data_IF_049201663119
#
_entry.id   IF_049201663119
#
_cell.length_a   1.000
_cell.length_b   1.000
_cell.length_c   1.000
_cell.angle_alpha   90.00
_cell.angle_beta   90.00
_cell.angle_gamma   90.00
#
_symmetry.space_group_name_H-M   'P 1'
#
loop_
_entity.id
_entity.type
_entity.pdbx_description
1 polymer ?
#
# COMPACT_ATOMS: atom_id res chain seq x y z
N UNK A 1 -0.14 10.69 -5.23
CA UNK A 1 -1.59 10.03 -4.49
C UNK A 1 -2.43 9.81 -5.05
N UNK A 2 -2.64 9.60 -6.11
CA UNK A 2 -3.63 8.84 -7.00
C UNK A 2 -2.88 7.34 -7.15
N UNK A 3 -1.43 7.63 -7.87
CA UNK A 3 -0.75 6.51 -8.19
C UNK A 3 -0.62 5.30 -6.34
N UNK A 4 -0.52 5.76 -5.21
CA UNK A 4 -0.69 4.82 -4.50
C UNK A 4 -1.65 4.46 -3.60
N UNK A 5 -3.14 5.01 -3.87
CA UNK A 5 -4.63 4.50 -4.02
C UNK A 5 -4.80 3.74 -4.93
N UNK A 6 -4.26 3.61 -6.39
CA UNK A 6 -4.42 2.67 -7.48
C UNK A 6 -3.69 1.33 -7.32
N UNK A 7 -2.33 1.20 -6.21
CA UNK A 7 -2.13 0.17 -5.91
C UNK A 7 -2.57 -0.79 -5.40
N UNK A 8 -3.30 -0.13 -3.74
CA UNK A 8 -4.10 -0.56 -3.65
C UNK A 8 -5.50 -1.44 -4.04
N UNK A 9 -6.14 -0.50 -5.08
CA UNK A 9 -7.43 -0.97 -6.03
C UNK A 9 -7.11 -2.10 -7.10
N UNK A 10 -5.52 -1.85 -7.39
CA UNK A 10 -5.09 -2.91 -8.38
C UNK A 10 -4.79 -4.58 -8.21
N UNK A 11 -4.93 -4.58 -6.74
CA UNK A 11 -3.75 -6.25 -6.48
C UNK A 11 -5.28 -6.77 -6.38
N UNK A 12 -6.81 -6.50 -6.65
CA UNK A 12 -7.73 -7.41 -6.73
C UNK A 12 -8.35 -7.87 -8.00
N UNK A 13 -7.80 -7.35 -8.95
CA UNK A 13 -7.79 -8.10 -10.18
C UNK A 13 -6.51 -8.99 -10.26
N UNK A 14 -6.95 -10.66 -10.17
CA UNK A 14 -5.71 -11.57 -10.47
C UNK A 14 -5.05 -11.51 -11.64
N UNK A 15 -5.65 -11.00 -13.06
CA UNK A 15 -5.44 -11.29 -14.21
C UNK A 15 -3.97 -10.31 -14.00
N UNK A 16 -3.85 -9.09 -14.10
CA UNK A 16 -3.03 -7.62 -13.70
C UNK A 16 -2.12 -7.22 -12.01
N UNK A 17 -2.78 -8.40 -11.30
CA UNK A 17 -1.67 -8.39 -9.60
C UNK A 17 -0.66 -8.14 -10.06
N UNK A 18 0.39 -9.17 -10.31
CA UNK A 18 1.41 -9.56 -10.53
C UNK A 18 2.31 -8.34 -11.10
N UNK A 19 1.54 -7.94 -12.05
CA UNK A 19 2.63 -6.68 -13.03
C UNK A 19 2.29 -5.81 -12.10
N UNK A 20 0.93 -5.22 -11.82
CA UNK A 20 0.79 -4.16 -10.65
C UNK A 20 1.48 -3.90 -9.49
N UNK A 21 1.75 -4.98 -8.92
CA UNK A 21 2.90 -5.28 -7.58
C UNK A 21 4.37 -5.34 -7.92
N UNK A 22 4.85 -5.50 -9.00
CA UNK A 22 6.21 -5.26 -9.87
C UNK A 22 6.54 -3.67 -10.03
N UNK A 23 5.15 -2.82 -10.51
CA UNK A 23 5.31 -1.39 -10.59
C UNK A 23 5.48 -0.72 -9.38
N UNK A 24 4.60 -1.33 -8.33
CA UNK A 24 3.88 -0.55 -7.60
C UNK A 24 5.32 -0.29 -6.23
N UNK A 25 5.66 -1.81 -6.29
CA UNK A 25 6.59 -2.17 -5.06
C UNK A 25 8.24 -1.85 -5.52
N UNK A 26 9.07 -1.09 -4.70
CA UNK A 26 10.21 -0.78 -4.30
C UNK A 26 11.26 -1.32 -2.89
N UNK A 27 12.25 -0.98 -3.06
CA UNK A 27 13.10 -1.01 -1.34
C UNK A 27 13.58 -2.68 -1.18
N UNK A 28 14.31 -3.27 -0.24
CA UNK A 28 15.29 -3.85 -0.25
C UNK A 28 13.52 -5.51 0.67
N UNK A 29 12.86 -5.08 0.79
CA UNK A 29 11.64 -5.60 1.40
C UNK A 29 10.64 -6.01 0.51
N UNK A 30 10.93 -5.94 -1.25
CA UNK A 30 9.84 -5.76 -1.87
C UNK A 30 9.34 -7.36 -2.29
N UNK A 31 10.19 -8.52 -2.43
CA UNK A 31 10.21 -9.34 -2.72
C UNK A 31 8.93 -10.23 -1.70
N UNK A 32 9.79 -10.09 -0.47
CA UNK A 32 8.47 -10.37 0.55
C UNK A 32 7.43 -10.06 0.68
N UNK A 33 7.07 -8.72 0.32
CA UNK A 33 6.01 -8.20 0.64
C UNK A 33 4.95 -8.24 -0.71
N UNK A 34 5.40 -8.65 -1.88
CA UNK A 34 5.06 -9.29 -3.20
C UNK A 34 4.57 -10.78 -3.03
N UNK A 35 5.24 -11.48 -2.48
CA UNK A 35 5.13 -12.83 -2.14
C UNK A 35 3.88 -12.99 -0.99
N UNK A 36 3.95 -12.36 0.30
CA UNK A 36 2.86 -12.24 0.99
C UNK A 36 1.62 -11.47 0.42
N UNK A 37 1.85 -10.41 -0.50
CA UNK A 37 0.55 -10.02 -1.09
C UNK A 37 -0.61 -11.31 -1.97
N UNK A 38 0.63 -11.86 -2.67
CA UNK A 38 0.21 -12.37 -3.43
C UNK A 38 -0.31 -14.14 -2.41
N UNK A 39 0.39 -14.62 -1.44
CA UNK A 39 -0.21 -15.49 -0.98
C UNK A 39 -1.62 -15.15 -0.33
N UNK A 40 -2.09 -13.46 0.28
CA UNK A 40 -2.64 -13.14 0.96
C UNK A 40 -4.24 -13.64 0.51
N UNK A 41 -5.13 -14.65 0.78
CA UNK A 41 -6.43 -14.93 0.64
C UNK A 41 -7.35 -13.80 0.73
N UNK A 42 -6.94 -12.59 0.35
CA UNK A 42 -8.05 -11.83 0.01
C UNK A 42 -8.87 -12.28 -0.88
N UNK A 43 -9.82 -12.78 -0.46
CA UNK A 43 -11.02 -13.37 -1.88
C UNK A 43 -11.29 -12.22 -2.70
N UNK A 44 -10.83 -12.63 -4.37
CA UNK A 44 -11.43 -12.44 -5.43
C UNK A 44 -13.07 -11.13 -5.00
N UNK A 45 -12.64 -9.91 -4.68
CA UNK A 45 -13.44 -8.67 -4.62
C UNK A 45 -14.03 -8.28 -3.15
N UNK A 46 -13.62 -9.00 -2.00
CA UNK A 46 -14.01 -8.62 -0.64
C UNK A 46 -13.25 -7.79 0.18
N UNK A 47 -11.55 -7.85 -0.22
CA UNK A 47 -11.26 -6.37 0.05
C UNK A 47 -10.90 -5.11 -0.32
N UNK A 48 -12.28 -4.82 -0.42
CA UNK A 48 -12.60 -3.53 -0.80
C UNK A 48 -12.35 -2.80 0.68
N UNK A 49 -11.16 -2.01 0.51
CA UNK A 49 -11.44 -1.12 2.23
C UNK A 49 -11.73 0.36 0.90
N UNK A 50 -11.96 1.44 2.10
CA UNK A 50 -12.84 2.40 1.90
C UNK A 50 -11.62 3.02 2.45
N UNK A 51 -10.83 4.15 1.94
CA UNK A 51 -10.19 5.38 2.36
C UNK A 51 -11.05 6.22 2.97
N UNK A 52 -10.71 6.83 4.36
CA UNK A 52 -11.24 7.64 4.72
C UNK A 52 -10.80 8.93 5.03
N UNK A 53 -9.08 8.56 4.49
CA UNK A 53 -8.18 10.20 4.40
C UNK A 53 -6.79 9.51 4.38
N UNK A 54 -6.25 10.68 4.26
CA UNK A 54 -4.62 10.63 4.16
C UNK A 54 -3.80 11.78 4.71
N UNK A 55 -2.47 12.09 5.37
CA UNK A 55 -2.24 13.13 5.82
C UNK A 55 -0.55 12.76 5.14
N UNK A 56 0.17 13.95 4.62
CA UNK A 56 1.52 13.74 4.31
C UNK A 56 2.02 14.14 5.82
N UNK A 57 3.21 13.30 6.40
CA UNK A 57 4.04 13.25 7.53
C UNK A 57 5.42 14.08 6.62
N UNK A 58 5.98 13.75 5.73
CA UNK A 58 6.88 14.85 4.94
C UNK A 58 6.41 14.20 3.32
N UNK A 59 7.10 15.37 3.23
CA UNK A 59 6.94 15.58 1.62
C UNK A 59 8.42 16.33 0.95
N UNK A 60 8.73 15.65 -0.47
CA UNK A 60 10.17 16.83 -0.90
C UNK A 60 9.44 15.84 -2.52
N UNK A 61 10.59 16.31 -3.59
CA UNK A 61 10.31 16.05 -4.87
C UNK A 61 10.10 14.64 -5.36
N UNK A 62 11.20 13.81 -4.73
CA UNK A 62 11.20 12.73 -4.62
C UNK A 62 11.01 11.32 -3.55
N UNK A 63 10.64 11.81 -2.69
CA UNK A 63 9.80 11.06 -1.52
C UNK A 63 9.58 11.55 -0.35
N UNK A 64 7.90 10.66 -0.25
CA UNK A 64 6.93 10.98 0.59
C UNK A 64 6.51 10.03 1.94
N UNK A 65 6.60 10.48 3.01
CA UNK A 65 5.86 9.95 4.34
C UNK A 65 4.24 9.92 4.47
N UNK A 66 3.77 8.99 4.37
CA UNK A 66 2.05 9.16 4.06
C UNK A 66 1.31 8.26 5.42
N UNK A 67 0.52 8.85 6.33
CA UNK A 67 -0.46 8.17 7.31
C UNK A 67 -1.56 8.04 5.96
N UNK A 68 -2.18 7.17 5.86
CA UNK A 68 -3.71 6.37 5.50
C UNK A 68 -4.27 6.32 6.46
N UNK A 69 -5.74 6.51 6.34
CA UNK A 69 -6.77 5.88 6.83
C UNK A 69 -7.28 5.04 6.33
N UNK A 70 -8.12 3.81 6.27
CA UNK A 70 -8.61 2.93 5.89
C UNK A 70 -9.68 2.02 7.02
N UNK A 71 -11.05 2.02 6.48
CA UNK A 71 -11.90 0.89 6.92
C UNK A 71 -12.17 -0.39 6.30
N UNK A 72 -12.10 -1.38 7.19
CA UNK A 72 -11.65 -2.28 6.92
C UNK A 72 -13.38 -2.89 6.02
N UNK A 73 -13.78 -4.07 5.94
CA UNK A 73 -14.53 -4.72 5.34
C UNK A 73 -15.65 -4.98 6.84
N UNK A 74 -14.77 -5.62 7.59
CA UNK A 74 -15.24 -5.63 9.11
C UNK A 74 -15.95 -3.94 9.99
N UNK A 75 -15.88 -2.88 9.28
CA UNK A 75 -16.11 -1.98 9.85
C UNK A 75 -14.99 -1.19 10.48
N UNK A 76 -13.99 -1.87 10.61
CA UNK A 76 -12.98 -1.06 11.56
C UNK A 76 -11.95 -0.40 11.32
N UNK A 77 -11.67 0.43 11.34
CA UNK A 77 -10.93 2.01 11.14
C UNK A 77 -9.38 1.52 11.59
N UNK A 78 -8.44 1.35 10.96
CA UNK A 78 -7.16 1.47 10.66
C UNK A 78 -6.42 2.83 9.65
N UNK A 79 -4.88 3.07 10.37
CA UNK A 79 -4.13 3.85 10.33
C UNK A 79 -3.21 2.79 9.99
N UNK A 80 -2.48 3.25 8.78
CA UNK A 80 -0.57 2.93 8.18
C UNK A 80 -0.15 3.67 8.09
N UNK A 81 1.09 3.88 8.44
CA UNK A 81 2.45 4.62 7.77
C UNK A 81 3.14 4.24 6.94
N UNK A 82 2.90 5.15 5.25
CA UNK A 82 3.51 4.40 4.13
C UNK A 82 4.73 5.31 3.74
N UNK A 83 5.81 4.79 2.87
CA UNK A 83 7.02 5.69 2.42
C UNK A 83 6.76 5.68 1.04
N UNK A 84 6.53 6.44 -0.02
CA UNK A 84 6.56 6.72 -1.04
C UNK A 84 7.91 6.77 -1.84
N UNK A 85 8.42 6.49 -2.90
CA UNK A 85 9.89 7.24 -3.30
C UNK A 85 9.37 7.45 -4.84
N UNK A 86 9.59 8.48 -6.06
CA UNK A 86 9.68 8.71 -7.12
C UNK A 86 10.83 7.96 -7.68
N UNK A 87 10.31 7.14 -8.64
CA UNK A 87 11.54 6.41 -9.04
C UNK A 87 10.45 5.53 -10.68
N UNK A 88 11.55 5.71 -11.80
CA UNK A 88 11.26 5.54 -13.14
C UNK A 88 9.98 6.46 -13.64
N UNK A 89 9.47 7.32 -13.05
CA UNK A 89 8.66 8.45 -13.36
C UNK A 89 7.12 8.04 -12.58
N UNK A 90 7.15 7.27 -11.72
CA UNK A 90 6.07 7.01 -10.37
C UNK A 90 6.52 6.92 -9.59
N UNK A 91 5.39 7.22 -8.60
CA UNK A 91 5.68 6.92 -7.39
C UNK A 91 5.50 5.32 -7.10
N UNK A 92 6.48 4.99 -6.20
CA UNK A 92 6.46 3.48 -5.64
C UNK A 92 6.37 3.29 -3.64
N UNK A 93 5.70 2.38 -3.36
CA UNK A 93 6.29 2.24 -2.48
C UNK A 93 6.65 1.49 -1.78
N UNK A 94 7.60 1.99 -1.27
CA UNK A 94 9.01 1.84 -0.46
C UNK A 94 8.93 0.77 0.67
N UNK A 95 9.00 -0.76 0.32
CA UNK A 95 9.18 -1.60 1.19
C UNK A 95 10.62 -1.51 2.28
N UNK A 96 10.58 -1.12 3.42
CA UNK A 96 12.07 -1.66 4.31
C UNK A 96 11.93 -2.94 4.77
N UNK A 97 13.25 -3.59 4.55
CA UNK A 97 13.94 -4.86 4.81
C UNK A 97 13.06 -5.73 6.08
N UNK A 98 13.06 -4.66 7.41
CA UNK A 98 12.06 -5.09 8.52
C UNK A 98 10.99 -4.14 8.91
N UNK A 99 10.17 -4.42 7.78
CA UNK A 99 8.57 -4.01 7.87
C UNK A 99 8.09 -4.36 9.19
N UNK A 100 8.30 -3.85 10.51
CA UNK A 100 7.73 -3.41 11.97
C UNK A 100 5.96 -3.54 11.13
N UNK A 101 5.37 -3.65 10.83
CA UNK A 101 3.72 -3.08 10.78
C UNK A 101 3.69 -1.96 11.39
N UNK A 102 3.44 -0.82 10.89
CA UNK A 102 3.05 0.52 11.32
C UNK A 102 1.25 0.77 11.24
N UNK A 103 0.71 -0.50 11.13
CA UNK A 103 -1.11 -0.88 11.27
C UNK A 103 -1.18 -0.36 12.67
N UNK A 104 -2.26 0.35 12.66
CA UNK A 104 -2.74 0.52 13.86
C UNK A 104 -4.12 1.24 13.58
N UNK A 105 -4.87 0.26 14.64
CA UNK A 105 -6.43 0.58 15.21
C UNK A 105 -6.60 2.19 15.64
N UNK A 106 -7.51 2.52 14.50
CA UNK A 106 -8.36 3.79 15.78
C UNK A 106 -9.23 3.78 16.83
N UNK A 107 -8.85 3.93 17.65
CA UNK A 107 -10.16 3.50 18.88
C UNK A 107 -11.14 5.19 18.96
#
# INVERSE_FOLDING_TARGET
>A
MYAAAWTLVQINDPEVRNAALDQALTGPGRVAAKESLLKSKARNGESSFQLGGYKYLSFSSDRASIRVMIQTSSGEWRSMDMVMVWENGDWRLHVPADARSSISRVT
#
